data_IF_059648280737
#
_entry.id   IF_059648280737
#
_cell.length_a   1.000
_cell.length_b   1.000
_cell.length_c   1.000
_cell.angle_alpha   90.00
_cell.angle_beta   90.00
_cell.angle_gamma   90.00
#
_symmetry.space_group_name_H-M   'P 1'
#
loop_
_entity.id
_entity.type
_entity.pdbx_description
1 polymer ?
#
# COMPACT_ATOMS: atom_id res chain seq x y z
N UNK A 1 7.64 21.28 1.24
CA UNK A 1 6.60 22.75 0.79
C UNK A 1 6.24 22.08 2.26
N UNK A 2 5.62 22.99 3.01
CA UNK A 2 4.54 23.26 3.87
C UNK A 2 3.16 23.67 2.75
N UNK A 3 2.41 22.91 2.73
CA UNK A 3 1.08 23.08 2.63
C UNK A 3 0.06 22.06 2.14
N UNK A 4 -1.34 22.43 2.08
CA UNK A 4 -2.10 21.22 1.27
C UNK A 4 -2.38 21.36 -0.26
N UNK A 5 -2.62 20.15 -0.60
CA UNK A 5 -2.44 20.44 -2.29
C UNK A 5 -4.25 19.72 -2.64
N UNK A 6 -4.76 19.95 -3.53
CA UNK A 6 -5.89 19.43 -4.01
C UNK A 6 -5.68 18.40 -5.35
N UNK A 7 -5.91 17.13 -4.65
CA UNK A 7 -5.78 15.72 -5.47
C UNK A 7 -6.80 15.40 -6.24
N UNK A 8 -7.12 15.27 -7.60
CA UNK A 8 -8.39 14.51 -7.84
C UNK A 8 -7.52 12.91 -8.37
N UNK A 9 -8.55 11.83 -8.13
CA UNK A 9 -8.14 11.19 -8.89
C UNK A 9 -9.24 10.49 -9.87
N UNK A 10 -8.49 10.31 -11.12
CA UNK A 10 -9.33 9.65 -11.82
C UNK A 10 -9.55 8.06 -12.14
N UNK A 11 -10.33 8.19 -12.43
CA UNK A 11 -10.78 6.68 -13.08
C UNK A 11 -10.70 5.45 -11.74
N UNK A 12 -10.62 4.05 -11.83
CA UNK A 12 -10.81 3.70 -10.91
C UNK A 12 -11.52 3.06 -9.89
N UNK A 13 -11.40 2.54 -8.92
CA UNK A 13 -11.80 2.02 -7.48
C UNK A 13 -12.65 3.49 -7.05
N UNK A 14 -11.93 4.76 -7.24
CA UNK A 14 -12.30 6.03 -6.46
C UNK A 14 -12.88 6.61 -7.63
N UNK A 15 -13.49 6.28 -8.77
CA UNK A 15 -13.95 7.37 -9.73
C UNK A 15 -12.98 8.56 -9.93
N UNK A 16 -13.82 9.43 -10.29
CA UNK A 16 -13.49 10.89 -9.93
C UNK A 16 -13.16 11.82 -8.76
N UNK A 17 -13.02 11.11 -7.48
CA UNK A 17 -12.92 11.90 -6.15
C UNK A 17 -11.76 12.62 -6.01
N UNK A 18 -11.66 13.73 -5.45
CA UNK A 18 -11.23 14.59 -5.42
C UNK A 18 -10.67 14.97 -3.44
N UNK A 19 -9.42 14.60 -2.98
CA UNK A 19 -8.81 14.67 -1.63
C UNK A 19 -7.80 15.76 -1.72
N UNK A 20 -7.81 16.26 -0.31
CA UNK A 20 -7.09 17.07 0.28
C UNK A 20 -5.37 16.24 1.10
N UNK A 21 -4.59 16.74 0.29
CA UNK A 21 -3.22 15.47 1.21
C UNK A 21 -2.29 16.96 1.72
N UNK A 22 -1.56 16.95 1.93
CA UNK A 22 -0.03 17.43 2.40
C UNK A 22 0.86 17.13 1.18
N UNK A 23 1.25 18.40 1.13
CA UNK A 23 1.49 18.43 -0.05
C UNK A 23 2.92 17.10 -0.01
N UNK A 24 3.52 16.60 0.99
CA UNK A 24 4.51 16.13 1.21
C UNK A 24 4.72 14.43 0.67
N UNK A 25 3.24 14.42 0.89
CA UNK A 25 2.35 13.20 0.16
C UNK A 25 2.34 13.14 -1.29
N UNK A 26 2.64 14.04 -1.95
CA UNK A 26 2.21 14.11 -3.33
C UNK A 26 3.03 13.87 -4.02
N UNK A 27 3.52 12.62 -3.99
CA UNK A 27 4.20 11.73 -4.76
C UNK A 27 4.06 11.35 -6.51
N UNK A 28 5.20 11.02 -6.92
CA UNK A 28 4.86 10.30 -8.51
C UNK A 28 4.01 9.43 -8.46
N UNK A 29 3.81 8.56 -7.69
CA UNK A 29 2.69 7.15 -7.31
C UNK A 29 2.51 7.32 -6.03
N UNK A 30 0.92 7.16 -6.32
CA UNK A 30 0.39 6.80 -4.82
C UNK A 30 -0.77 5.42 -4.81
N UNK A 31 -0.69 5.11 -3.88
CA UNK A 31 -1.52 3.59 -3.84
C UNK A 31 -2.64 3.98 -2.67
N UNK A 32 -3.90 3.43 -3.03
CA UNK A 32 -5.19 3.64 -2.22
C UNK A 32 -5.06 2.45 -1.38
N UNK A 33 -5.51 1.40 -0.10
CA UNK A 33 -5.75 0.76 -0.27
C UNK A 33 -7.37 0.62 -0.06
N UNK A 34 -7.48 -0.84 -0.80
CA UNK A 34 -8.80 -1.02 -0.78
C UNK A 34 -9.40 -2.00 0.38
N UNK A 35 -11.03 -2.17 -0.09
CA UNK A 35 -11.63 -2.86 1.00
C UNK A 35 -11.47 -4.66 1.36
N UNK A 36 -10.55 -4.34 0.86
CA UNK A 36 -10.16 -6.27 0.51
C UNK A 36 -8.90 -6.67 0.65
N UNK A 37 -8.45 -7.85 1.57
CA UNK A 37 -7.30 -8.21 2.28
C UNK A 37 -7.55 -9.82 2.51
N UNK A 38 -6.80 -10.32 2.63
CA UNK A 38 -7.00 -11.38 3.23
C UNK A 38 -6.07 -11.52 4.39
N UNK A 39 -6.46 -12.27 5.79
CA UNK A 39 -6.37 -12.79 6.89
C UNK A 39 -6.16 -14.71 6.99
N UNK A 40 -4.61 -14.30 8.24
CA UNK A 40 -4.27 -15.82 8.34
C UNK A 40 -5.45 -16.47 9.54
N UNK A 41 -5.64 -17.49 8.81
CA UNK A 41 -6.73 -18.50 9.95
C UNK A 41 -6.12 -19.63 10.49
N UNK A 42 -7.05 -20.05 11.29
CA UNK A 42 -6.32 -21.28 12.50
C UNK A 42 -5.99 -22.39 11.44
N UNK A 43 -5.02 -23.17 11.95
CA UNK A 43 -4.63 -23.95 11.07
C UNK A 43 -3.71 -24.10 9.65
N UNK A 44 -3.45 -22.49 9.48
CA UNK A 44 -2.73 -22.13 8.57
C UNK A 44 -3.28 -21.77 7.04
N UNK A 45 -5.14 -22.15 7.73
CA UNK A 45 -5.92 -21.13 6.44
C UNK A 45 -5.76 -20.15 6.19
N UNK A 46 -6.27 -19.47 5.15
CA UNK A 46 -7.02 -18.27 4.64
C UNK A 46 -8.22 -17.61 4.51
N UNK A 47 -8.84 -16.51 5.16
CA UNK A 47 -9.97 -15.67 5.01
C UNK A 47 -10.31 -14.71 4.19
N UNK A 48 -10.52 -14.36 3.13
CA UNK A 48 -11.04 -13.00 2.31
C UNK A 48 -11.83 -12.38 3.33
N UNK A 49 -11.82 -10.91 3.23
CA UNK A 49 -12.27 -10.12 3.94
C UNK A 49 -12.45 -9.06 3.39
N UNK A 50 -14.00 -8.80 3.33
CA UNK A 50 -14.51 -7.44 3.24
C UNK A 50 -14.32 -5.99 3.75
N UNK A 51 -13.99 -4.81 3.81
CA UNK A 51 -13.53 -3.70 4.55
C UNK A 51 -12.05 -3.20 5.20
N UNK A 52 -12.49 -2.67 5.80
CA UNK A 52 -10.71 -1.67 5.87
C UNK A 52 -10.20 -2.14 6.91
N UNK A 53 -8.80 -3.20 6.86
CA UNK A 53 -8.24 -3.29 7.12
C UNK A 53 -7.89 -3.17 9.05
N UNK A 54 -8.00 -3.40 10.11
CA UNK A 54 -7.92 -3.36 10.94
C UNK A 54 -6.15 -3.14 11.24
N UNK A 55 -5.13 -2.18 12.04
CA UNK A 55 -4.19 -2.03 12.32
C UNK A 55 -3.00 -3.13 12.55
N UNK A 56 -3.84 -3.97 13.84
CA UNK A 56 -3.30 -4.89 14.26
C UNK A 56 -4.20 -6.15 13.56
N UNK A 57 -4.33 -6.56 12.46
CA UNK A 57 -4.77 -7.33 11.99
C UNK A 57 -3.48 -8.19 11.40
N UNK A 58 -4.09 -9.68 11.44
CA UNK A 58 -3.10 -10.80 11.00
C UNK A 58 -3.25 -11.24 9.57
N UNK A 59 -2.78 -9.89 8.44
CA UNK A 59 -3.21 -9.78 7.43
C UNK A 59 -2.08 -11.05 6.48
N UNK A 60 -2.76 -11.46 5.43
CA UNK A 60 -1.58 -11.94 4.48
C UNK A 60 -1.19 -11.53 2.80
N UNK A 61 -1.95 -10.58 2.49
CA UNK A 61 -2.09 -9.96 1.61
C UNK A 61 -3.51 -8.93 1.58
N UNK A 62 -3.11 -7.43 0.83
CA UNK A 62 -4.02 -6.32 0.76
C UNK A 62 -4.41 -5.61 -0.74
N UNK A 63 -5.12 -5.68 -1.53
CA UNK A 63 -5.45 -5.39 -2.72
C UNK A 63 -5.00 -3.68 -2.26
N UNK A 64 -4.01 -3.04 -3.40
CA UNK A 64 -4.17 -1.53 -3.66
C UNK A 64 -4.82 -1.12 -4.62
N UNK A 65 -5.33 -0.27 -5.06
CA UNK A 65 -5.34 1.01 -6.25
C UNK A 65 -4.09 2.40 -6.33
N UNK A 66 -3.26 1.61 -7.63
CA UNK A 66 -2.43 2.26 -8.01
C UNK A 66 -2.68 3.67 -8.65
N UNK A 67 -1.91 4.89 -8.59
CA UNK A 67 -2.64 5.86 -9.61
C UNK A 67 -0.88 6.54 -9.73
N UNK A 68 -0.59 7.09 -10.98
CA UNK A 68 0.17 7.67 -11.18
C UNK A 68 0.11 9.38 -11.78
N UNK A 69 0.43 10.07 -11.11
CA UNK A 69 0.69 11.68 -11.41
C UNK A 69 0.87 12.24 -12.58
N UNK A 70 -0.17 13.07 -13.53
CA UNK A 70 -0.04 13.26 -14.80
C UNK A 70 -0.01 14.87 -14.94
N UNK A 71 -0.58 15.70 -14.33
CA UNK A 71 -0.83 17.09 -14.80
C UNK A 71 -1.54 17.82 -13.61
N UNK A 72 -1.69 19.12 -13.97
CA UNK A 72 -2.91 19.77 -13.12
C UNK A 72 -4.00 20.04 -14.26
N UNK A 73 -5.28 19.97 -13.43
CA UNK A 73 -6.36 20.00 -14.39
C UNK A 73 -6.80 21.73 -14.66
N UNK A 74 -8.37 21.87 -15.23
CA UNK A 74 -8.14 23.65 -15.06
C UNK A 74 -8.47 24.22 -13.95
N UNK A 75 -8.43 23.47 -12.80
CA UNK A 75 -9.23 24.46 -11.45
C UNK A 75 -7.49 24.11 -10.65
N UNK A 76 -6.31 23.96 -10.94
CA UNK A 76 -5.43 23.93 -10.49
C UNK A 76 -5.00 22.82 -9.23
N UNK A 77 -5.95 21.74 -9.72
CA UNK A 77 -5.91 20.53 -8.76
C UNK A 77 -4.80 19.44 -9.61
N UNK A 78 -4.21 18.52 -8.73
CA UNK A 78 -2.95 17.54 -8.94
C UNK A 78 -4.41 16.42 -9.54
N UNK A 79 -3.59 15.69 -11.03
CA UNK A 79 -4.45 14.82 -11.16
C UNK A 79 -3.45 13.77 -11.15
N UNK A 80 -3.85 12.37 -10.52
CA UNK A 80 -3.54 10.73 -10.41
C UNK A 80 -4.92 10.03 -11.33
N UNK A 81 -4.08 9.59 -12.30
CA UNK A 81 -4.56 8.76 -13.26
C UNK A 81 -4.69 6.93 -12.83
N UNK A 82 -5.48 6.39 -13.01
CA UNK A 82 -6.03 4.82 -12.32
C UNK A 82 -4.66 4.48 -13.51
N UNK A 83 -3.85 3.65 -12.94
CA UNK A 83 -3.04 2.27 -13.31
C UNK A 83 -2.95 1.04 -13.56
N UNK A 84 -3.43 0.75 -12.33
CA UNK A 84 -3.99 -0.77 -11.80
C UNK A 84 -4.37 -0.89 -10.63
N UNK A 85 -4.79 -2.30 -10.11
CA UNK A 85 -4.69 -3.05 -8.71
C UNK A 85 -3.44 -3.70 -8.64
N UNK A 86 -2.84 -3.40 -7.53
CA UNK A 86 -1.87 -4.34 -7.09
C UNK A 86 -2.27 -5.08 -5.96
N UNK A 87 -1.73 -6.53 -5.88
CA UNK A 87 -2.10 -7.15 -4.49
C UNK A 87 -0.67 -6.92 -3.82
N UNK A 88 -0.75 -6.42 -2.72
CA UNK A 88 0.36 -6.49 -1.88
C UNK A 88 0.41 -7.34 -0.84
N UNK A 89 1.68 -8.05 -0.83
CA UNK A 89 1.88 -9.24 0.16
C UNK A 89 2.77 -8.03 1.74
N UNK A 90 2.50 -9.75 2.97
CA UNK A 90 3.03 -9.58 3.61
C UNK A 90 4.51 -9.67 3.86
N UNK A 91 5.78 -8.73 4.41
CA UNK A 91 6.26 -9.50 4.66
C UNK A 91 6.96 -10.93 4.99
N UNK A 92 8.09 -11.70 4.42
CA UNK A 92 7.76 -13.05 4.85
C UNK A 92 8.94 -13.51 6.28
N UNK A 93 9.46 -11.80 5.99
CA UNK A 93 10.46 -12.22 7.38
C UNK A 93 9.70 -12.36 8.80
N UNK A 94 9.92 -13.89 9.66
CA UNK A 94 9.45 -14.31 10.84
C UNK A 94 10.21 -13.32 11.97
N UNK A 95 9.74 -12.92 12.58
CA UNK A 95 10.29 -12.05 14.13
C UNK A 95 10.27 -13.08 15.13
N UNK A 96 11.33 -13.87 15.25
CA UNK A 96 11.46 -15.03 16.61
C UNK A 96 11.34 -14.54 17.59
N UNK A 97 12.06 -13.52 18.27
CA UNK A 97 11.42 -13.30 19.37
C UNK A 97 9.92 -12.57 19.60
N UNK A 98 9.26 -12.45 18.79
CA UNK A 98 7.55 -12.43 18.82
C UNK A 98 6.42 -13.44 17.87
N UNK A 99 7.24 -14.45 17.33
CA UNK A 99 6.99 -15.89 17.53
C UNK A 99 6.08 -15.63 15.94
N UNK A 100 6.34 -14.38 15.31
CA UNK A 100 4.89 -13.74 14.34
C UNK A 100 5.88 -13.17 13.08
N UNK A 101 4.66 -13.06 11.90
CA UNK A 101 5.89 -12.59 10.77
C UNK A 101 5.80 -10.72 11.09
N UNK A 102 6.48 -10.17 10.02
CA UNK A 102 6.54 -9.00 10.52
C UNK A 102 5.47 -8.07 9.53
N UNK A 103 4.61 -7.14 9.97
CA UNK A 103 3.11 -6.60 9.82
C UNK A 103 3.22 -5.58 8.42
N UNK A 104 5.13 -5.01 7.96
CA UNK A 104 4.99 -4.39 6.85
C UNK A 104 4.79 -4.79 5.68
N UNK A 105 4.50 -3.81 4.71
CA UNK A 105 4.20 -4.39 3.33
C UNK A 105 5.51 -4.82 2.78
N UNK A 106 5.41 -6.24 1.94
CA UNK A 106 6.95 -6.58 1.05
C UNK A 106 6.88 -5.35 -0.29
N UNK A 107 8.22 -5.25 -0.02
CA UNK A 107 8.18 -4.47 -1.92
C UNK A 107 7.49 -5.33 -2.90
N UNK A 108 7.42 -4.19 -4.17
CA UNK A 108 7.00 -4.50 -5.41
C UNK A 108 7.65 -5.91 -6.12
N UNK A 109 6.90 -6.68 -6.23
CA UNK A 109 7.34 -7.70 -6.65
C UNK A 109 8.61 -8.53 -5.98
N UNK A 110 8.99 -8.17 -4.63
CA UNK A 110 9.52 -8.64 -3.69
C UNK A 110 8.74 -9.37 -2.97
N UNK A 111 9.58 -10.08 -1.96
CA UNK A 111 9.12 -10.78 -0.58
C UNK A 111 9.26 -10.40 0.44
N UNK A 112 10.07 -9.43 0.88
CA UNK A 112 10.59 -8.52 1.77
C UNK A 112 10.01 -6.81 1.55
N UNK A 113 9.96 -6.74 2.96
CA UNK A 113 9.97 -5.12 3.10
C UNK A 113 11.26 -4.52 2.98
N UNK A 114 11.33 -3.27 3.04
CA UNK A 114 12.22 -2.37 3.20
C UNK A 114 13.35 -2.70 4.03
N UNK A 115 12.92 -3.00 5.88
CA UNK A 115 13.57 -3.04 6.93
C UNK A 115 14.50 -4.57 6.89
N UNK A 116 13.46 -5.62 6.23
CA UNK A 116 14.00 -7.22 5.90
C UNK A 116 14.79 -7.33 4.83
N UNK A 117 14.69 -6.58 3.62
CA UNK A 117 15.08 -6.82 2.20
C UNK A 117 16.52 -7.35 2.23
N UNK A 118 16.90 -8.54 1.73
CA UNK A 118 17.99 -8.92 1.57
C UNK A 118 19.13 -8.03 0.93
N UNK A 119 18.71 -6.98 0.00
CA UNK A 119 20.11 -6.34 -0.47
C UNK A 119 20.05 -4.70 0.30
N UNK A 120 20.39 -5.01 1.80
CA UNK A 120 20.87 -4.22 2.87
C UNK A 120 21.59 -5.05 3.73
N UNK A 121 23.50 -5.19 3.34
CA UNK A 121 24.76 -5.54 3.75
C UNK A 121 25.00 -6.16 4.93
N UNK A 122 24.60 -6.76 5.05
CA UNK A 122 24.08 -7.55 6.77
C UNK A 122 23.99 -8.76 7.30
N UNK A 123 24.62 -9.85 5.99
CA UNK A 123 24.67 -10.92 5.83
C UNK A 123 26.20 -11.46 5.10
N UNK A 124 27.22 -10.41 5.24
CA UNK A 124 28.30 -11.53 5.21
C UNK A 124 29.47 -11.66 6.33
N UNK A 125 28.81 -13.04 6.69
CA UNK A 125 29.32 -14.15 7.58
C UNK A 125 31.46 -13.79 7.52
#
# INVERSE_FOLDING_TARGET
MKGKVNCLFAGGPQGDEALTLAAIHCREQLSLEQDLWIKAGAGGAATVVKGRRPERADWLSYTTAVYEKTRRDREGRLVYEFQRLETVQRCSHVLEAKGRLCKHPALSGQSYCRQHSPTDEKYHY
#
